data_IF_356172524892
#
_entry.id   IF_356172524892
#
_cell.length_a   1.000
_cell.length_b   1.000
_cell.length_c   1.000
_cell.angle_alpha   90.00
_cell.angle_beta   90.00
_cell.angle_gamma   90.00
#
_symmetry.space_group_name_H-M   'P 1'
#
loop_
_entity.id
_entity.type
_entity.pdbx_description
1 polymer ?
#
# COMPACT_ATOMS: atom_id res chain seq x y z
N UNK A 1 21.77 -11.21 -2.64
CA UNK A 1 20.87 -11.40 -0.83
C UNK A 1 21.58 -11.12 0.05
N UNK A 2 21.16 -10.16 1.15
CA UNK A 2 22.39 -10.10 2.37
C UNK A 2 21.65 -10.15 3.53
N UNK A 3 21.96 -11.09 5.00
CA UNK A 3 21.49 -11.55 6.07
C UNK A 3 21.52 -10.58 6.72
N UNK A 4 20.15 -10.10 7.37
CA UNK A 4 19.90 -9.06 8.69
C UNK A 4 19.07 -9.66 9.95
N UNK A 5 19.44 -8.67 11.04
CA UNK A 5 18.44 -9.24 11.64
C UNK A 5 17.85 -7.93 12.15
N UNK A 6 16.58 -7.47 12.02
CA UNK A 6 15.57 -6.47 12.08
C UNK A 6 14.46 -6.98 12.30
N UNK A 7 13.29 -5.37 12.48
CA UNK A 7 12.03 -5.75 13.03
C UNK A 7 11.33 -5.02 11.52
N UNK A 8 10.24 -5.75 11.78
CA UNK A 8 9.31 -5.29 10.19
C UNK A 8 9.45 -3.24 10.32
N UNK A 9 9.28 -2.60 11.18
CA UNK A 9 9.28 -1.09 11.19
C UNK A 9 10.38 -0.66 10.50
N UNK A 10 11.35 -1.29 10.93
CA UNK A 10 13.08 -0.64 10.89
C UNK A 10 13.56 -1.04 9.17
N UNK A 11 12.95 -2.63 8.90
CA UNK A 11 12.97 -2.95 7.55
C UNK A 11 12.21 -2.19 6.69
N UNK A 12 11.05 -1.38 6.94
CA UNK A 12 10.52 -0.34 5.76
C UNK A 12 11.18 1.35 5.54
N UNK A 13 11.64 1.76 6.72
CA UNK A 13 12.61 2.44 6.51
C UNK A 13 13.85 2.20 6.01
N UNK A 14 14.58 1.05 6.38
CA UNK A 14 15.82 0.43 5.79
C UNK A 14 15.31 0.50 4.06
N UNK A 15 14.35 -0.12 3.38
CA UNK A 15 13.98 0.27 2.03
C UNK A 15 13.74 1.09 1.84
N UNK A 16 13.33 2.20 2.63
CA UNK A 16 13.21 3.52 1.50
C UNK A 16 14.36 4.53 1.51
N UNK A 17 15.41 4.38 2.44
CA UNK A 17 16.65 4.48 2.36
C UNK A 17 17.21 4.32 1.17
N UNK A 18 17.18 2.98 0.74
CA UNK A 18 18.03 2.39 -0.06
C UNK A 18 17.48 2.36 -1.62
N UNK A 19 16.15 2.18 -1.82
CA UNK A 19 15.24 3.08 -2.61
C UNK A 19 15.31 4.50 -2.90
N UNK A 20 16.26 5.47 -2.39
CA UNK A 20 16.57 7.02 -2.72
C UNK A 20 15.75 8.13 -1.76
N UNK A 21 14.46 7.19 -0.86
CA UNK A 21 13.90 8.48 0.11
C UNK A 21 15.11 9.05 0.70
N UNK A 22 15.04 10.46 0.46
CA UNK A 22 15.30 11.59 1.29
C UNK A 22 14.67 12.04 2.07
N UNK A 23 13.38 12.20 1.93
CA UNK A 23 12.77 13.68 3.42
C UNK A 23 11.58 12.13 3.99
N UNK A 24 11.75 12.62 5.23
CA UNK A 24 10.63 11.92 6.10
C UNK A 24 9.86 12.92 6.87
N UNK A 25 8.66 13.10 6.55
CA UNK A 25 8.12 14.05 7.65
C UNK A 25 6.82 13.39 8.13
N UNK A 26 6.84 13.78 9.47
CA UNK A 26 6.29 13.04 10.38
C UNK A 26 5.16 13.57 11.88
N UNK A 27 4.35 12.61 12.81
CA UNK A 27 3.92 12.81 14.08
C UNK A 27 4.29 11.09 14.34
N UNK A 28 4.19 10.83 15.69
CA UNK A 28 4.61 10.02 16.15
C UNK A 28 3.91 9.58 16.59
N UNK A 29 3.27 7.94 15.91
CA UNK A 29 1.97 7.39 16.65
C UNK A 29 1.77 5.42 16.59
N UNK A 30 1.59 5.11 17.69
CA UNK A 30 2.15 3.13 17.80
C UNK A 30 0.91 2.88 17.13
N UNK A 31 1.55 2.21 16.28
CA UNK A 31 2.83 1.13 16.28
C UNK A 31 3.85 1.46 15.32
N UNK A 32 3.79 2.72 14.51
CA UNK A 32 4.45 3.02 13.92
C UNK A 32 5.67 4.26 14.01
N UNK A 33 5.59 4.36 15.00
CA UNK A 33 6.75 5.28 15.58
C UNK A 33 8.23 5.30 15.39
N UNK A 34 8.13 3.48 15.27
CA UNK A 34 9.75 3.17 14.86
C UNK A 34 10.39 3.34 13.57
N UNK A 35 9.51 3.21 13.12
CA UNK A 35 9.46 3.58 11.22
C UNK A 35 10.13 5.15 11.36
N UNK A 36 9.66 6.46 12.29
CA UNK A 36 9.69 7.47 11.84
C UNK A 36 11.49 7.57 12.86
N UNK A 37 11.61 6.59 14.18
CA UNK A 37 13.16 6.32 14.89
C UNK A 37 13.88 6.35 13.54
N UNK A 38 13.67 5.28 13.10
CA UNK A 38 14.69 4.65 12.28
C UNK A 38 15.24 5.55 11.21
N UNK A 39 14.30 7.07 10.78
CA UNK A 39 14.45 7.70 9.75
C UNK A 39 14.73 8.68 10.39
N UNK A 40 14.67 9.15 11.57
CA UNK A 40 15.17 9.99 11.81
C UNK A 40 17.00 10.29 12.28
N UNK A 41 17.30 8.91 12.36
CA UNK A 41 18.92 8.22 12.83
C UNK A 41 19.33 8.14 11.27
N UNK A 42 18.54 7.52 9.92
CA UNK A 42 19.57 7.35 8.69
C UNK A 42 19.30 8.20 7.96
N UNK A 43 18.43 9.31 7.98
CA UNK A 43 18.39 10.50 6.53
C UNK A 43 19.66 11.35 6.96
N UNK A 44 20.10 11.83 7.81
CA UNK A 44 21.19 12.64 8.10
C UNK A 44 22.19 11.80 7.52
N UNK A 45 22.33 10.99 7.88
CA UNK A 45 23.85 10.09 7.16
C UNK A 45 23.55 9.81 6.10
N UNK A 46 22.82 10.10 5.07
CA UNK A 46 22.83 9.94 3.36
C UNK A 46 22.46 11.19 3.04
N UNK A 47 22.55 12.45 3.16
CA UNK A 47 22.13 13.67 2.90
C UNK A 47 20.64 14.08 2.77
N UNK A 48 19.76 13.18 3.71
CA UNK A 48 18.57 13.43 3.91
C UNK A 48 18.10 14.52 4.90
N UNK A 49 16.36 14.31 4.83
CA UNK A 49 15.72 15.29 5.73
C UNK A 49 15.07 14.79 6.40
N UNK A 50 15.25 14.82 7.85
CA UNK A 50 13.40 14.18 9.06
C UNK A 50 13.49 15.71 9.18
N UNK A 51 11.70 15.56 9.50
CA UNK A 51 11.26 16.41 10.21
C UNK A 51 10.04 15.63 10.93
N UNK A 52 10.33 16.03 12.57
CA UNK A 52 8.82 16.07 13.42
C UNK A 52 8.18 17.00 13.13
N UNK A 53 6.82 17.06 12.92
CA UNK A 53 5.71 17.70 13.18
C UNK A 53 4.98 17.99 14.26
N UNK A 54 3.63 19.10 14.47
CA UNK A 54 3.36 18.94 15.56
C UNK A 54 1.94 18.15 15.46
N UNK A 55 1.34 18.10 13.76
CA UNK A 55 0.31 16.60 13.82
C UNK A 55 0.86 15.83 12.68
N UNK A 56 -0.36 15.26 12.81
CA UNK A 56 -0.09 14.22 11.68
C UNK A 56 -0.46 15.08 10.03
N UNK A 57 -1.10 16.05 10.00
CA UNK A 57 -2.15 16.91 8.96
C UNK A 57 -0.37 17.93 8.24
N UNK A 58 0.38 18.29 9.06
CA UNK A 58 1.71 19.32 9.12
C UNK A 58 2.70 18.27 8.17
N UNK A 59 2.56 16.88 8.82
CA UNK A 59 3.71 15.87 8.56
C UNK A 59 3.56 15.30 7.24
N UNK A 60 2.56 15.10 6.52
CA UNK A 60 2.54 14.95 5.28
C UNK A 60 2.04 16.15 4.61
N UNK A 61 2.07 16.93 4.83
CA UNK A 61 2.15 18.53 3.85
C UNK A 61 3.42 18.18 3.80
N UNK A 62 4.52 18.37 4.86
CA UNK A 62 6.13 18.84 4.42
C UNK A 62 6.32 17.86 3.60
N UNK A 63 5.84 16.67 3.27
CA UNK A 63 6.42 15.40 2.37
C UNK A 63 6.19 15.15 1.28
N UNK A 64 4.84 16.07 1.14
CA UNK A 64 4.35 16.20 -0.44
C UNK A 64 5.31 17.70 -0.77
N UNK A 65 5.69 18.62 -0.09
CA UNK A 65 6.42 19.51 -0.30
C UNK A 65 7.78 19.16 -0.98
N UNK A 66 8.25 18.18 -0.05
CA UNK A 66 9.26 17.35 -0.80
C UNK A 66 9.53 16.86 -1.88
N UNK A 67 8.57 15.78 -2.11
CA UNK A 67 7.96 15.17 -3.44
C UNK A 67 8.12 16.10 -4.30
N UNK A 68 6.86 17.05 -4.26
CA UNK A 68 6.79 18.31 -4.85
C UNK A 68 8.38 19.14 -5.60
N UNK A 69 9.60 19.09 -4.59
CA UNK A 69 10.94 19.27 -5.42
C UNK A 69 11.43 17.76 -5.44
N UNK A 70 11.28 17.27 -6.22
CA UNK A 70 11.80 16.22 -6.84
C UNK A 70 12.60 15.08 -6.09
N UNK A 71 11.90 14.71 -4.08
CA UNK A 71 12.55 14.00 -3.62
C UNK A 71 11.86 12.95 -3.43
N UNK A 72 11.94 11.89 -3.47
CA UNK A 72 11.42 10.83 -3.13
C UNK A 72 11.11 10.59 -1.68
N UNK A 73 10.27 10.72 -0.75
CA UNK A 73 9.27 10.97 0.40
C UNK A 73 8.56 10.34 1.18
N UNK A 74 8.78 9.85 2.20
CA UNK A 74 7.43 9.03 3.12
C UNK A 74 6.94 9.83 4.31
N UNK A 75 5.42 9.18 4.72
CA UNK A 75 5.30 9.78 5.82
C UNK A 75 4.62 8.22 6.78
N UNK A 76 4.55 7.87 7.88
CA UNK A 76 4.43 6.98 8.59
C UNK A 76 3.25 7.32 9.55
N UNK A 77 2.15 6.38 10.14
CA UNK A 77 1.45 6.90 10.54
C UNK A 77 0.39 5.21 11.04
N UNK A 78 -0.80 5.37 11.82
CA UNK A 78 -1.29 4.19 12.49
C UNK A 78 -3.09 4.62 12.14
N UNK A 79 -3.79 4.14 11.92
CA UNK A 79 -5.71 4.28 11.50
C UNK A 79 -5.81 5.89 11.60
N UNK A 80 -5.76 6.44 13.23
CA UNK A 80 -6.45 7.36 13.76
C UNK A 80 -5.64 8.70 12.90
N UNK A 81 -4.27 8.66 12.92
CA UNK A 81 -3.12 9.71 11.99
C UNK A 81 -3.29 9.52 10.77
N UNK A 82 -3.71 8.49 10.13
CA UNK A 82 -4.37 8.57 9.05
C UNK A 82 -5.73 9.31 8.37
N UNK A 83 -6.57 9.13 9.50
CA UNK A 83 -7.60 9.79 9.35
C UNK A 83 -7.48 11.56 9.70
N UNK A 84 -6.52 11.88 10.08
CA UNK A 84 -6.34 13.26 10.13
C UNK A 84 -5.31 13.65 8.63
N UNK A 85 -4.99 12.90 8.12
CA UNK A 85 -4.11 13.33 6.64
C UNK A 85 -5.51 13.37 5.42
N UNK A 86 -6.19 12.94 5.45
CA UNK A 86 -7.29 12.49 4.59
C UNK A 86 -7.07 13.51 3.42
N UNK A 87 -7.40 14.97 3.85
CA UNK A 87 -7.47 16.02 2.24
C UNK A 87 -5.79 16.15 2.26
N UNK A 88 -4.89 15.90 2.59
CA UNK A 88 -3.63 15.72 2.14
C UNK A 88 -3.39 14.92 0.94
N UNK A 89 -4.20 13.62 1.59
CA UNK A 89 -4.09 12.22 0.69
C UNK A 89 -4.90 12.66 -0.90
N UNK A 90 -6.33 13.45 -0.75
CA UNK A 90 -6.90 13.86 -1.89
C UNK A 90 -6.13 15.21 -2.41
N UNK A 91 -5.37 16.09 -2.07
CA UNK A 91 -4.46 17.12 -2.53
C UNK A 91 -3.64 16.17 -3.43
N UNK A 92 -2.97 15.12 -2.84
CA UNK A 92 -1.90 14.26 -3.47
C UNK A 92 -2.61 13.39 -4.97
N UNK A 93 -3.64 13.00 -4.66
CA UNK A 93 -4.13 11.97 -5.84
C UNK A 93 -4.66 13.28 -7.27
N UNK A 94 -5.23 13.98 -6.28
CA UNK A 94 -5.36 15.41 -7.63
C UNK A 94 -4.12 15.72 -8.35
N UNK A 95 -3.51 16.57 -7.61
CA UNK A 95 -2.33 16.91 -7.98
C UNK A 95 -1.21 16.06 -8.74
N UNK A 96 -1.60 14.63 -8.68
CA UNK A 96 -0.84 13.46 -8.81
C UNK A 96 1.10 13.69 -7.94
N UNK A 97 0.94 13.85 -7.13
CA UNK A 97 2.14 13.55 -6.22
C UNK A 97 2.42 12.53 -5.85
N UNK A 98 4.07 11.75 -5.95
CA UNK A 98 3.93 10.59 -5.75
C UNK A 98 4.39 10.51 -3.99
N UNK A 99 3.65 9.74 -3.12
CA UNK A 99 3.85 9.42 -1.98
C UNK A 99 4.10 8.23 -1.61
N UNK A 100 4.84 7.67 -0.09
CA UNK A 100 4.79 6.78 0.00
C UNK A 100 3.51 7.01 1.65
N UNK A 101 2.69 6.28 1.98
CA UNK A 101 2.39 6.28 2.85
C UNK A 101 2.06 4.83 3.85
N UNK A 102 2.91 4.92 4.88
CA UNK A 102 2.75 3.52 5.71
C UNK A 102 1.81 3.65 7.03
N UNK A 103 1.21 2.92 6.72
CA UNK A 103 -0.25 2.79 7.56
C UNK A 103 0.29 1.52 8.30
N UNK A 104 0.58 1.45 10.03
CA UNK A 104 0.68 0.39 10.25
C UNK A 104 -0.42 0.11 11.26
N UNK A 105 -0.88 -0.67 10.91
CA UNK A 105 -2.65 -0.77 11.88
C UNK A 105 -2.67 -1.48 13.14
N UNK A 106 -3.29 -0.18 13.73
CA UNK A 106 -3.67 -1.12 15.32
C UNK A 106 -5.17 -1.51 15.08
N UNK A 107 -5.89 -2.11 16.65
CA UNK A 107 -6.88 -2.16 16.70
C UNK A 107 -7.81 -1.14 17.24
N UNK A 108 -8.51 -0.94 16.39
CA UNK A 108 -10.02 0.55 16.20
C UNK A 108 -11.70 -0.01 16.97
N UNK A 109 -12.18 0.66 16.97
CA UNK A 109 -12.04 1.98 16.04
C UNK A 109 -11.65 3.10 17.12
N UNK A 110 -11.50 4.30 16.60
CA UNK A 110 -10.51 5.59 17.63
C UNK A 110 -9.58 4.78 17.80
N UNK A 111 -9.34 5.52 18.62
CA UNK A 111 -7.91 5.26 19.96
C UNK A 111 -7.16 3.68 19.69
N UNK A 112 -8.53 2.74 20.13
CA UNK A 112 -8.40 1.19 19.95
C UNK A 112 -7.62 1.01 21.19
N UNK A 113 -6.29 0.15 20.49
CA UNK A 113 -5.70 -0.58 21.11
C UNK A 113 -4.77 0.04 20.38
N UNK A 114 -3.66 0.66 21.16
CA UNK A 114 -2.40 0.98 20.34
C UNK A 114 -1.28 0.09 19.90
N UNK A 115 -1.29 -1.33 20.64
CA UNK A 115 -0.51 -2.20 20.73
C UNK A 115 -1.09 -3.38 20.15
N UNK A 116 -2.21 -3.45 19.98
CA UNK A 116 -2.95 -4.92 19.42
C UNK A 116 -3.18 -4.44 18.27
N UNK A 117 -2.76 -5.69 17.03
CA UNK A 117 -3.42 -6.16 15.82
C UNK A 117 -4.33 -6.32 15.54
N UNK A 118 -4.37 -5.58 14.65
CA UNK A 118 -5.73 -5.76 13.18
C UNK A 118 -5.33 -5.23 11.96
N UNK A 119 -6.54 -5.67 11.17
CA UNK A 119 -7.00 -5.12 9.45
C UNK A 119 -7.71 -4.24 9.51
N UNK A 120 -7.86 -3.32 10.70
CA UNK A 120 -9.19 -2.37 10.12
C UNK A 120 -9.14 -1.40 9.21
N UNK A 121 -7.97 -1.18 8.47
CA UNK A 121 -8.11 0.68 8.03
C UNK A 121 -8.33 -0.17 6.28
N UNK A 122 -8.22 -1.64 6.17
CA UNK A 122 -8.32 -2.05 4.78
C UNK A 122 -9.71 -1.44 3.67
N UNK A 123 -10.81 -1.21 4.48
CA UNK A 123 -11.89 -0.67 3.48
C UNK A 123 -11.87 1.18 3.49
N UNK A 124 -10.78 1.56 5.11
CA UNK A 124 -10.77 2.75 4.73
C UNK A 124 -10.10 3.35 3.87
N UNK A 125 -9.02 3.02 3.25
CA UNK A 125 -7.51 3.04 2.46
C UNK A 125 -8.58 2.69 1.13
N UNK A 126 -9.26 2.37 0.79
CA UNK A 126 -10.34 2.14 -0.43
C UNK A 126 -10.80 3.65 -0.83
N UNK A 127 -11.37 4.26 0.10
CA UNK A 127 -11.65 5.32 -0.22
C UNK A 127 -11.32 6.10 0.94
N UNK A 128 -10.27 6.63 1.18
CA UNK A 128 -9.89 7.53 2.19
C UNK A 128 -10.21 9.34 1.90
N UNK A 129 -10.99 9.63 1.10
CA UNK A 129 -11.28 10.88 0.66
C UNK A 129 -12.68 10.93 -0.15
N UNK A 130 -12.90 12.08 0.24
CA UNK A 130 -14.11 12.08 -1.46
C UNK A 130 -13.95 12.27 -2.61
N UNK A 131 -15.38 12.25 -4.11
CA UNK A 131 -14.53 12.08 -4.89
C UNK A 131 -14.53 10.92 -5.63
N UNK A 132 -13.53 10.56 -7.42
CA UNK A 132 -13.80 9.57 -7.85
C UNK A 132 -12.01 9.48 -7.84
N UNK A 133 -11.59 8.43 -7.63
CA UNK A 133 -10.13 8.00 -7.46
C UNK A 133 -9.53 6.83 -7.45
N UNK A 134 -8.74 6.01 -7.78
CA UNK A 134 -7.84 4.76 -7.71
C UNK A 134 -7.12 4.61 -6.74
N UNK A 135 -6.66 4.21 -5.39
CA UNK A 135 -6.42 3.98 -4.37
C UNK A 135 -4.97 2.60 -5.04
N UNK A 136 -3.71 2.62 -4.46
CA UNK A 136 -2.54 1.78 -4.57
C UNK A 136 -2.16 1.53 -3.00
N UNK A 137 -2.14 0.49 -2.89
CA UNK A 137 -2.38 -0.47 -1.28
C UNK A 137 -2.19 -1.75 -1.31
N UNK A 138 -0.49 -1.99 -0.91
CA UNK A 138 0.28 -3.26 -0.53
C UNK A 138 0.19 -3.69 0.40
N UNK A 139 0.19 -5.01 0.54
CA UNK A 139 -0.16 -5.99 2.54
C UNK A 139 1.16 -6.72 2.50
N UNK A 140 2.38 -6.17 3.18
CA UNK A 140 3.76 -7.42 3.45
C UNK A 140 2.95 -8.20 4.58
N UNK A 141 3.48 -9.02 4.46
CA UNK A 141 3.01 -10.42 5.46
C UNK A 141 4.12 -10.70 6.52
N UNK A 142 5.02 -10.27 6.16
CA UNK A 142 6.21 -11.04 6.73
C UNK A 142 7.60 -9.78 6.68
N UNK A 143 8.90 -10.09 7.47
CA UNK A 143 9.40 -9.22 7.09
C UNK A 143 10.56 -8.83 6.16
N UNK A 144 10.54 -10.42 5.25
CA UNK A 144 11.13 -9.82 4.23
C UNK A 144 10.25 -9.04 3.12
N UNK A 145 8.99 -9.07 3.34
CA UNK A 145 7.93 -8.19 2.21
C UNK A 145 7.79 -7.13 2.97
N UNK A 146 7.66 -6.45 4.20
CA UNK A 146 7.90 -5.20 4.65
C UNK A 146 9.27 -4.65 3.89
N UNK A 147 10.36 -4.85 3.56
CA UNK A 147 11.30 -4.62 2.93
C UNK A 147 10.97 -4.51 1.23
N UNK A 148 10.67 -5.73 1.01
CA UNK A 148 10.85 -5.90 -0.66
C UNK A 148 9.32 -4.75 -1.01
N UNK A 149 8.28 -4.83 -0.43
CA UNK A 149 6.57 -4.23 -0.76
C UNK A 149 7.03 -2.52 -0.64
N UNK A 150 8.04 -2.16 0.09
CA UNK A 150 8.42 -0.75 0.56
C UNK A 150 9.00 -0.60 -0.69
N UNK A 151 10.12 -1.57 -1.09
CA UNK A 151 10.93 -0.84 -2.47
C UNK A 151 9.94 -0.81 -3.56
N UNK A 152 8.81 -1.69 -3.60
CA UNK A 152 7.59 -1.90 -4.69
C UNK A 152 6.64 -0.50 -4.45
N UNK A 153 6.50 0.00 -3.12
CA UNK A 153 5.52 0.98 -3.32
C UNK A 153 6.01 2.28 -3.04
N UNK A 154 7.11 2.60 -3.25
CA UNK A 154 8.25 3.82 -3.92
C UNK A 154 8.12 3.67 -5.46
N UNK A 155 8.22 2.71 -5.80
CA UNK A 155 8.33 2.55 -7.72
C UNK A 155 7.08 2.11 -8.18
N UNK A 156 6.14 1.69 -7.85
CA UNK A 156 4.44 2.31 -8.10
C UNK A 156 4.19 4.09 -7.84
N UNK A 157 4.41 4.42 -6.53
CA UNK A 157 4.59 5.91 -6.78
C UNK A 157 4.98 6.80 -7.30
N UNK A 158 6.13 6.65 -7.83
CA UNK A 158 7.05 7.38 -8.70
C UNK A 158 6.57 6.74 -10.38
N UNK A 159 6.28 5.35 -10.74
CA UNK A 159 5.78 5.22 -12.13
C UNK A 159 4.34 5.97 -12.10
N UNK A 160 3.65 5.39 -11.34
CA UNK A 160 1.81 6.17 -11.48
C UNK A 160 1.70 7.60 -10.98
N UNK A 161 2.92 8.24 -10.53
CA UNK A 161 2.64 9.35 -9.88
C UNK A 161 1.29 9.84 -8.90
N UNK A 162 1.38 8.99 -7.86
CA UNK A 162 0.30 9.03 -7.12
C UNK A 162 1.05 8.38 -5.65
N UNK A 163 -0.13 8.73 -4.64
CA UNK A 163 0.22 8.23 -3.06
C UNK A 163 0.10 6.86 -3.36
N UNK A 164 0.85 5.86 -2.46
CA UNK A 164 0.67 4.38 -2.42
C UNK A 164 0.84 4.17 -1.12
N UNK A 165 0.08 3.03 -0.32
CA UNK A 165 -0.09 2.80 0.51
C UNK A 165 0.67 1.38 0.82
N UNK A 166 1.15 1.54 2.26
CA UNK A 166 1.88 0.09 2.64
C UNK A 166 0.95 -0.32 3.74
N UNK A 167 0.08 -1.19 4.06
CA UNK A 167 -0.48 -1.73 4.77
C UNK A 167 -0.12 -2.61 5.63
N UNK A 168 0.54 -2.42 6.44
CA UNK A 168 1.19 -3.05 7.77
C UNK A 168 0.45 -3.70 8.51
N UNK A 169 -0.06 -4.57 9.45
CA UNK A 169 -1.07 -4.64 10.27
C UNK A 169 0.93 -4.74 11.48
N UNK A 170 -0.01 -4.16 13.13
CA UNK A 170 1.24 -4.54 13.61
C UNK A 170 1.45 -5.23 14.40
N UNK A 171 1.63 -6.87 13.83
CA UNK A 171 2.45 -8.47 13.87
C UNK A 171 3.67 -7.74 13.09
N UNK A 172 3.48 -7.66 12.37
CA UNK A 172 4.63 -7.85 11.01
C UNK A 172 5.35 -6.45 11.55
N UNK A 173 4.70 -5.27 11.74
CA UNK A 173 5.65 -4.20 11.86
C UNK A 173 6.68 -4.35 13.16
N UNK A 174 6.29 -4.98 14.34
CA UNK A 174 7.18 -5.58 15.41
C UNK A 174 7.46 -6.98 15.50
N UNK A 175 6.78 -7.75 14.43
CA UNK A 175 8.25 -9.01 14.46
C UNK A 175 9.79 -8.81 13.90
N UNK A 176 10.36 -9.46 15.32
CA UNK A 176 11.55 -9.39 14.98
C UNK A 176 12.39 -10.75 14.80
N UNK A 177 13.00 -10.50 13.85
CA UNK A 177 14.05 -11.62 13.44
C UNK A 177 15.20 -11.24 12.05
N UNK A 178 15.19 -12.78 11.48
CA UNK A 178 16.92 -12.85 10.88
C UNK A 178 16.07 -12.61 9.46
N UNK A 179 16.37 -12.21 8.38
CA UNK A 179 15.57 -11.87 7.38
C UNK A 179 16.90 -11.85 5.64
N UNK A 180 16.40 -12.18 5.08
CA UNK A 180 17.10 -11.90 3.93
C UNK A 180 16.49 -10.92 2.86
N UNK A 181 17.17 -9.84 2.59
CA UNK A 181 17.10 -8.67 1.41
C UNK A 181 17.85 -8.97 0.33
N UNK A 182 17.52 -8.69 -0.41
CA UNK A 182 17.70 -7.81 -1.90
C UNK A 182 19.21 -7.48 -1.39
N UNK A 183 20.59 -7.05 -2.19
CA UNK A 183 21.69 -6.34 -2.14
C UNK A 183 21.52 -5.00 -2.53
N UNK A 184 22.26 -4.07 -1.97
CA UNK A 184 22.13 -2.55 -2.35
C UNK A 184 21.84 -2.60 -3.71
N UNK A 185 22.77 -2.59 -4.36
CA UNK A 185 23.03 -2.88 -6.23
C UNK A 185 21.85 -3.68 -7.29
N UNK A 186 21.19 -4.59 -6.21
CA UNK A 186 20.05 -4.91 -6.26
C UNK A 186 18.67 -4.19 -6.54
N UNK A 187 18.50 -3.56 -5.57
CA UNK A 187 17.68 -2.50 -5.04
C UNK A 187 17.65 -1.22 -6.21
N UNK A 188 18.95 -0.75 -6.22
CA UNK A 188 19.58 0.34 -7.40
C UNK A 188 19.02 -0.01 -8.91
N UNK A 189 19.36 -1.27 -8.90
CA UNK A 189 18.75 -1.16 -10.39
C UNK A 189 17.43 -1.19 -10.39
N UNK A 190 16.49 -2.34 -9.58
CA UNK A 190 14.98 -2.15 -10.17
C UNK A 190 14.13 -0.87 -9.48
N UNK A 191 15.14 0.12 -8.76
CA UNK A 191 14.61 1.66 -8.83
C UNK A 191 14.16 1.86 -9.71
N UNK A 192 12.70 2.54 -9.59
CA UNK A 192 11.88 3.03 -10.74
C UNK A 192 12.21 4.80 -10.26
N UNK A 193 12.25 5.89 -11.21
CA UNK A 193 12.03 7.01 -10.69
C UNK A 193 11.19 8.14 -11.65
N UNK A 194 10.88 9.05 -11.01
CA UNK A 194 9.41 9.70 -12.08
C UNK A 194 10.16 10.07 -13.40
N UNK A 195 9.72 10.36 -14.19
CA UNK A 195 9.63 10.46 -15.82
C UNK A 195 10.01 12.34 -15.46
N UNK A 196 10.71 12.87 -15.73
CA UNK A 196 11.05 14.34 -15.82
C UNK A 196 10.75 14.64 -17.98
N UNK A 197 10.26 15.89 -18.05
CA UNK A 197 10.27 16.42 -19.26
C UNK A 197 11.70 17.36 -19.38
N UNK A 198 11.92 17.26 -21.01
CA UNK A 198 13.56 17.24 -21.28
C UNK A 198 12.65 18.01 -22.45
N UNK A 199 12.74 19.78 -23.04
CA UNK A 199 12.54 19.79 -23.98
C UNK A 199 12.61 21.80 -23.91
N UNK A 200 11.94 22.26 -24.56
CA UNK A 200 11.77 23.91 -24.89
C UNK A 200 10.95 23.91 -23.71
N UNK A 201 10.92 24.94 -22.30
CA UNK A 201 10.47 25.14 -21.36
C UNK A 201 8.97 25.68 -21.62
N UNK A 202 8.82 26.40 -23.26
CA UNK A 202 7.28 26.86 -23.41
C UNK A 202 6.39 26.06 -24.25
N UNK A 203 6.81 24.14 -24.03
CA UNK A 203 5.95 23.23 -24.59
C UNK A 203 5.65 22.26 -23.21
N UNK A 204 6.49 23.44 -22.10
CA UNK A 204 5.92 22.12 -21.01
C UNK A 204 4.46 22.42 -20.64
N UNK A 205 4.19 21.28 -20.79
CA UNK A 205 2.23 20.66 -19.78
C UNK A 205 2.36 19.52 -19.33
N UNK A 206 2.50 19.79 -17.79
CA UNK A 206 3.08 18.77 -16.86
C UNK A 206 2.03 17.74 -16.97
N UNK A 207 0.43 18.08 -17.35
CA UNK A 207 -0.92 17.37 -17.26
C UNK A 207 -1.65 17.11 -18.38
N UNK A 208 -0.64 17.77 -19.56
CA UNK A 208 -0.76 17.24 -21.09
C UNK A 208 -0.40 16.29 -21.57
N UNK A 209 -0.66 14.81 -21.10
CA UNK A 209 -0.21 13.69 -21.24
C UNK A 209 -1.17 12.95 -21.61
N UNK A 210 -1.28 11.18 -22.63
CA UNK A 210 -1.66 10.54 -22.92
C UNK A 210 -3.21 10.18 -21.32
N UNK A 211 -4.32 9.79 -21.97
CA UNK A 211 -5.32 9.55 -21.26
C UNK A 211 -5.27 8.47 -20.25
N UNK A 212 -4.37 6.93 -20.92
CA UNK A 212 -3.47 6.25 -19.79
C UNK A 212 -2.01 6.40 -18.72
N UNK A 213 -2.02 7.76 -19.37
CA UNK A 213 -0.37 8.21 -18.86
C UNK A 213 -0.75 9.35 -17.60
N UNK A 214 0.72 9.06 -16.67
CA UNK A 214 0.67 9.94 -15.42
C UNK A 214 1.10 10.76 -15.77
N UNK A 215 0.85 12.17 -15.11
CA UNK A 215 1.68 13.20 -15.49
C UNK A 215 3.27 13.42 -15.40
N UNK A 216 3.85 14.68 -15.83
CA UNK A 216 5.19 14.66 -15.97
C UNK A 216 5.52 15.85 -14.84
N UNK A 217 5.67 15.46 -13.66
CA UNK A 217 6.13 17.19 -13.14
C UNK A 217 7.82 16.85 -12.71
N UNK A 218 8.07 18.09 -13.65
CA UNK A 218 9.25 18.48 -13.41
C UNK A 218 9.47 18.89 -11.80
N UNK A 219 10.64 19.02 -11.09
CA UNK A 219 10.92 19.13 -9.52
C UNK A 219 10.66 20.88 -9.51
N UNK A 220 10.15 21.44 -8.64
CA UNK A 220 9.90 22.24 -8.14
C UNK A 220 11.24 23.34 -7.96
N UNK A 221 11.60 24.47 -8.34
CA UNK A 221 13.19 25.49 -8.69
C UNK A 221 13.83 24.91 -9.23
N UNK A 222 13.99 24.15 -10.89
CA UNK A 222 14.25 23.62 -11.93
C UNK A 222 14.28 24.63 -12.94
N UNK A 223 13.35 25.74 -12.88
CA UNK A 223 13.28 26.73 -13.85
C UNK A 223 11.97 26.01 -14.72
N UNK A 224 10.89 25.57 -14.65
CA UNK A 224 9.85 25.30 -15.30
C UNK A 224 8.62 26.24 -14.64
N UNK A 225 7.72 26.41 -15.04
CA UNK A 225 6.89 27.32 -14.29
C UNK A 225 5.47 26.33 -14.83
N UNK A 226 4.60 25.88 -13.73
CA UNK A 226 3.31 25.02 -14.09
C UNK A 226 2.66 25.67 -12.66
N UNK A 227 1.46 25.20 -12.87
CA UNK A 227 0.30 25.34 -11.14
C UNK A 227 0.49 24.00 -10.81
N UNK A 228 -0.08 23.80 -9.58
CA UNK A 228 -0.49 22.46 -8.85
C UNK A 228 -1.34 22.76 -8.06
N UNK A 229 -2.59 21.99 -8.26
CA UNK A 229 -3.63 22.31 -7.29
C UNK A 229 -4.53 21.51 -7.19
N UNK A 230 -5.38 20.73 -6.03
CA UNK A 230 -6.18 20.39 -5.66
C UNK A 230 -7.68 20.41 -6.47
N UNK A 231 -7.74 21.29 -7.39
CA UNK A 231 -9.01 21.94 -8.19
C UNK A 231 -8.83 21.00 -9.23
N UNK A 232 -9.73 20.68 -9.91
CA UNK A 232 -9.82 20.39 -11.67
C UNK A 232 -9.34 21.44 -12.66
N UNK A 233 -8.08 20.76 -13.09
CA UNK A 233 -7.26 21.70 -13.56
C UNK A 233 -6.52 21.17 -15.09
N UNK A 234 -6.56 22.25 -16.12
CA UNK A 234 -6.04 21.74 -17.34
C UNK A 234 -4.72 21.31 -17.63
N UNK A 235 -4.14 21.31 -18.87
CA UNK A 235 -2.63 20.85 -19.51
C UNK A 235 -1.38 21.53 -18.19
N UNK A 236 -1.44 22.77 -17.98
CA UNK A 236 -0.57 23.47 -17.22
C UNK A 236 -0.97 23.50 -16.08
N UNK A 237 -1.61 22.52 -15.23
CA UNK A 237 -2.23 22.65 -14.26
C UNK A 237 -3.01 23.99 -13.56
N UNK A 238 -3.56 25.21 -14.25
CA UNK A 238 -4.51 26.18 -13.94
C UNK A 238 -5.81 25.88 -13.28
N UNK A 239 -6.84 25.89 -12.55
CA UNK A 239 -8.25 25.76 -12.31
C UNK A 239 -9.05 25.59 -13.29
N UNK A 240 -9.63 24.98 -13.67
CA UNK A 240 -11.02 25.01 -14.59
C UNK A 240 -12.23 24.58 -14.33
N UNK A 241 -13.52 25.48 -14.50
CA UNK A 241 -14.79 24.69 -15.05
C UNK A 241 -15.13 24.49 -15.86
N UNK A 242 -14.03 24.03 -16.71
CA UNK A 242 -15.18 23.50 -17.80
C UNK A 242 -15.19 21.81 -17.67
N UNK A 243 -16.58 21.49 -18.42
CA UNK A 243 -16.81 19.87 -17.68
C UNK A 243 -15.83 18.84 -18.28
N UNK A 244 -15.37 19.25 -19.91
CA UNK A 244 -14.95 18.25 -20.53
C UNK A 244 -13.32 17.82 -20.16
N UNK A 245 -13.11 19.25 -19.90
CA UNK A 245 -11.22 19.07 -19.32
C UNK A 245 -11.53 18.13 -17.29
N UNK A 246 -12.13 18.38 -17.23
CA UNK A 246 -12.70 18.12 -15.65
C UNK A 246 -13.05 16.58 -15.94
N UNK A 247 -13.89 16.29 -16.68
CA UNK A 247 -14.01 14.37 -17.01
C UNK A 247 -12.87 14.14 -17.28
N UNK A 248 -12.28 14.08 -18.71
CA UNK A 248 -10.76 13.89 -19.13
C UNK A 248 -9.80 13.61 -17.86
N UNK A 249 -9.64 14.95 -17.07
CA UNK A 249 -9.06 14.36 -15.86
C UNK A 249 -9.34 13.48 -15.23
N UNK A 250 -10.83 12.94 -15.01
CA UNK A 250 -10.84 12.03 -13.89
C UNK A 250 -10.57 10.72 -14.57
N UNK A 251 -11.23 10.77 -15.47
CA UNK A 251 -10.78 9.61 -16.48
C UNK A 251 -9.51 9.31 -16.53
N UNK A 252 -8.56 10.09 -16.98
CA UNK A 252 -7.09 9.72 -17.00
C UNK A 252 -6.49 9.38 -15.77
N UNK A 253 -7.07 10.16 -14.24
CA UNK A 253 -6.58 9.71 -13.25
C UNK A 253 -7.18 7.77 -12.67
N UNK A 254 -8.04 7.64 -13.23
CA UNK A 254 -8.73 6.15 -12.99
C UNK A 254 -7.44 5.37 -14.29
N UNK A 255 -7.25 5.73 -15.48
CA UNK A 255 -7.06 5.02 -16.74
C UNK A 255 -5.84 4.42 -16.26
N UNK A 256 -4.91 5.33 -15.51
CA UNK A 256 -3.56 5.14 -15.48
C UNK A 256 -2.67 4.40 -14.48
N UNK A 257 -4.07 3.42 -14.09
CA UNK A 257 -4.15 2.48 -12.96
C UNK A 257 -4.26 1.05 -13.45
N UNK A 258 -6.11 1.55 -13.57
CA UNK A 258 -6.56 0.53 -14.81
C UNK A 258 -5.49 -0.28 -15.89
N UNK A 259 -4.82 0.87 -16.50
CA UNK A 259 -3.82 0.10 -17.16
C UNK A 259 -2.38 -0.41 -17.06
N UNK A 260 -2.51 -0.54 -16.07
CA UNK A 260 -1.34 -1.04 -15.24
C UNK A 260 -1.66 -1.95 -14.27
N UNK A 261 -2.72 -2.74 -14.12
CA UNK A 261 -3.16 -3.40 -13.30
C UNK A 261 -2.18 -4.94 -13.53
N UNK A 262 -1.82 -5.18 -14.35
CA UNK A 262 -0.65 -6.53 -14.77
C UNK A 262 0.57 -6.11 -13.86
N UNK A 263 1.05 -4.43 -13.73
CA UNK A 263 2.27 -4.39 -12.57
C UNK A 263 1.88 -4.39 -11.82
N UNK A 264 1.07 -3.69 -11.21
CA UNK A 264 0.25 -3.23 -9.95
C UNK A 264 0.10 -4.61 -9.08
N UNK A 265 -0.77 -5.33 -9.88
CA UNK A 265 -1.32 -7.06 -8.92
C UNK A 265 -0.15 -7.94 -8.73
N UNK A 266 -0.04 -8.09 -7.40
CA UNK A 266 0.88 -9.45 -7.80
C UNK A 266 0.15 -10.09 -6.14
N UNK A 267 0.25 -11.42 -6.19
CA UNK A 267 -0.31 -12.11 -5.74
C UNK A 267 0.16 -14.05 -5.29
N UNK A 268 0.05 -14.24 -4.61
CA UNK A 268 0.84 -15.66 -4.11
C UNK A 268 -0.36 -16.61 -4.02
N UNK A 269 -0.11 -17.70 -4.25
CA UNK A 269 -0.82 -18.80 -5.11
C UNK A 269 -0.17 -19.95 -4.33
N UNK A 270 -1.35 -21.14 -3.58
CA UNK A 270 -0.20 -22.59 -2.92
C UNK A 270 -1.41 -23.23 -3.43
N UNK A 271 -1.56 -24.38 -3.75
CA UNK A 271 -2.08 -25.85 -3.61
C UNK A 271 -3.10 -25.79 -4.38
N UNK A 272 -3.25 -24.62 -5.20
CA UNK A 272 -4.61 -24.45 -5.73
C UNK A 272 -5.31 -25.44 -6.65
N UNK A 273 -4.44 -26.32 -7.47
CA UNK A 273 -4.84 -26.99 -8.35
C UNK A 273 -5.38 -27.99 -7.24
N UNK A 274 -6.34 -28.86 -7.92
CA UNK A 274 -6.92 -29.66 -7.06
C UNK A 274 -7.88 -29.91 -5.75
N UNK A 275 -7.26 -28.63 -5.31
CA UNK A 275 -8.36 -27.98 -3.98
C UNK A 275 -10.00 -27.90 -4.51
N UNK A 276 -10.42 -28.39 -2.87
CA UNK A 276 -11.62 -28.39 -2.35
C UNK A 276 -12.49 -27.12 -1.90
N UNK A 277 -11.01 -26.79 -1.18
CA UNK A 277 -11.40 -25.46 -0.31
C UNK A 277 -10.49 -24.74 -0.63
N UNK A 278 -10.46 -23.48 -1.06
CA UNK A 278 -9.63 -22.17 -0.99
C UNK A 278 -9.47 -21.14 0.10
N UNK A 279 -8.68 -20.82 0.98
CA UNK A 279 -8.71 -19.71 1.67
C UNK A 279 -8.44 -18.95 1.00
N UNK A 280 -8.45 -17.69 1.14
CA UNK A 280 -8.20 -16.45 0.71
C UNK A 280 -8.02 -15.43 2.47
N UNK A 281 -6.21 -14.99 2.05
CA UNK A 281 -5.71 -14.18 3.39
C UNK A 281 -5.04 -13.05 2.95
N UNK A 282 -4.45 -11.97 3.76
CA UNK A 282 -3.33 -11.17 3.74
C UNK A 282 -2.77 -11.00 4.49
N UNK A 283 -1.47 -9.91 5.01
CA UNK A 283 -1.23 -9.77 5.74
C UNK A 283 -0.10 -10.43 6.76
N UNK A 284 -0.29 -10.28 7.99
CA UNK A 284 -0.06 -11.75 8.95
C UNK A 284 -0.53 -12.78 8.97
N UNK A 285 -1.69 -12.98 8.58
CA UNK A 285 -2.81 -13.54 9.09
C UNK A 285 -1.95 -14.87 8.13
N UNK A 286 -1.96 -14.74 6.93
CA UNK A 286 -1.16 -15.69 5.78
C UNK A 286 -0.01 -16.45 6.39
N UNK A 287 0.56 -16.11 7.47
CA UNK A 287 1.50 -17.27 8.20
C UNK A 287 0.90 -17.87 8.51
N UNK A 288 -0.24 -17.37 9.61
CA UNK A 288 -0.98 -18.50 10.30
C UNK A 288 -1.70 -19.92 9.59
N UNK A 289 -2.37 -19.15 8.39
CA UNK A 289 -2.90 -19.95 7.28
C UNK A 289 -1.41 -20.54 6.52
N UNK A 290 -0.63 -20.24 6.26
CA UNK A 290 0.41 -21.26 5.71
C UNK A 290 0.86 -22.43 6.65
N UNK A 291 1.13 -21.94 8.23
CA UNK A 291 1.36 -23.40 9.18
C UNK A 291 0.06 -24.14 9.30
N UNK A 292 -1.38 -23.81 9.26
CA UNK A 292 -2.11 -24.21 9.52
C UNK A 292 -2.02 -25.14 8.42
N UNK A 293 -2.22 -25.22 7.11
CA UNK A 293 -2.27 -25.90 5.89
C UNK A 293 -0.90 -26.91 6.18
N UNK A 294 0.20 -26.51 6.80
CA UNK A 294 0.91 -27.80 6.63
C UNK A 294 0.65 -28.82 7.11
N UNK A 295 0.03 -29.01 8.24
CA UNK A 295 -0.51 -30.10 9.29
C UNK A 295 -1.97 -30.11 8.83
N UNK A 296 -2.75 -29.56 8.32
CA UNK A 296 -3.80 -29.88 7.72
C UNK A 296 -3.78 -30.96 6.24
N UNK A 297 -3.21 -30.60 5.81
CA UNK A 297 -2.99 -31.16 4.25
C UNK A 297 -2.49 -32.22 3.98
N UNK A 298 -1.16 -32.82 5.14
CA UNK A 298 -0.57 -34.22 5.60
C UNK A 298 -1.91 -35.46 6.25
N UNK A 299 -2.95 -34.60 7.02
CA UNK A 299 -3.84 -35.09 7.61
C UNK A 299 -5.13 -35.83 7.43
N UNK A 300 -5.51 -34.96 6.45
CA UNK A 300 -6.59 -35.03 5.81
C UNK A 300 -6.78 -35.02 4.26
N UNK A 301 -8.23 -36.00 4.10
CA UNK A 301 -7.78 -36.26 2.50
C UNK A 301 -8.36 -35.12 1.46
N UNK A 302 -9.06 -34.21 2.19
CA UNK A 302 -9.65 -32.78 1.68
C UNK A 302 -8.34 -31.59 1.44
N UNK A 303 -8.37 -32.11 0.20
CA UNK A 303 -6.84 -30.46 -0.21
C UNK A 303 -7.37 -28.93 -0.12
N UNK A 304 -6.95 -28.35 0.70
CA UNK A 304 -7.02 -26.77 0.77
C UNK A 304 -5.64 -26.05 0.23
N UNK A 305 -6.10 -25.20 -0.82
CA UNK A 305 -5.41 -24.24 -1.50
C UNK A 305 -5.07 -22.76 -0.92
N UNK A 306 -4.83 -21.71 -1.17
CA UNK A 306 -4.18 -21.06 -0.81
C UNK A 306 -4.19 -19.45 -1.40
N UNK A 307 -4.75 -18.82 -1.73
CA UNK A 307 -5.06 -17.47 -2.51
C UNK A 307 -4.30 -16.03 -1.24
N UNK A 308 -3.69 -15.60 -1.87
CA UNK A 308 -2.95 -14.09 -0.98
C UNK A 308 -3.35 -13.15 -2.12
N UNK A 309 -3.97 -12.06 -2.03
CA UNK A 309 -3.43 -10.96 -2.53
C UNK A 309 -1.99 -9.91 -1.70
N UNK A 310 -1.11 -9.64 -2.48
CA UNK A 310 -0.19 -8.54 -1.97
C UNK A 310 -0.54 -7.15 -2.19
N UNK A 311 -1.46 -7.18 -3.50
CA UNK A 311 -1.77 -5.65 -3.49
C UNK A 311 -2.84 -6.44 -3.13
N UNK A 312 -4.01 -5.01 -2.09
CA UNK A 312 -5.31 -5.20 -2.01
C UNK A 312 -6.10 -4.33 -2.70
N UNK A 313 -5.58 -3.33 -3.56
CA UNK A 313 -5.92 -1.96 -3.48
C UNK A 313 -5.15 -1.88 -5.44
N UNK A 314 -5.44 -1.23 -6.22
CA UNK A 314 -6.88 -2.55 -6.74
C UNK A 314 -6.46 -3.25 -6.41
N UNK A 315 -8.29 -4.29 -6.31
CA UNK A 315 -8.04 -5.49 -6.14
C UNK A 315 -7.65 -6.35 -7.24
N UNK A 316 -7.21 -7.95 -7.19
CA UNK A 316 -6.96 -8.44 -8.33
C UNK A 316 -8.44 -8.80 -8.94
N UNK A 317 -9.58 -8.26 -9.17
CA UNK A 317 -11.32 -8.48 -9.45
C UNK A 317 -10.77 -10.01 -9.98
N UNK A 318 -10.27 -9.85 -11.33
CA UNK A 318 -10.63 -10.61 -12.42
C UNK A 318 -9.77 -12.25 -11.68
N UNK A 319 -8.74 -12.60 -11.45
CA UNK A 319 -8.25 -13.63 -10.54
C UNK A 319 -9.26 -14.06 -9.24
N UNK A 320 -9.65 -13.16 -8.35
CA UNK A 320 -10.83 -13.66 -7.81
C UNK A 320 -12.23 -14.35 -8.07
N UNK A 321 -12.47 -13.69 -9.51
CA UNK A 321 -13.79 -13.92 -10.20
C UNK A 321 -13.82 -15.55 -10.47
N UNK A 322 -12.20 -15.67 -11.15
CA UNK A 322 -11.67 -17.09 -11.76
C UNK A 322 -11.66 -17.98 -10.54
N UNK A 323 -11.14 -17.30 -9.56
CA UNK A 323 -10.74 -18.47 -8.01
C UNK A 323 -12.68 -18.72 -8.20
N UNK A 324 -13.38 -17.61 -7.99
CA UNK A 324 -15.04 -17.83 -7.43
C UNK A 324 -15.85 -18.75 -8.20
N UNK A 325 -15.49 -18.77 -9.36
CA UNK A 325 -16.05 -19.56 -10.78
C UNK A 325 -15.65 -20.73 -10.72
N UNK A 326 -14.48 -21.57 -10.00
CA UNK A 326 -13.59 -22.55 -10.20
C UNK A 326 -13.86 -23.47 -8.60
N UNK A 327 -13.96 -22.77 -7.51
CA UNK A 327 -13.88 -23.22 -6.28
C UNK A 327 -15.54 -23.36 -5.57
N UNK A 328 -16.12 -24.12 -5.43
CA UNK A 328 -17.31 -24.28 -4.60
C UNK A 328 -17.38 -23.33 -2.90
N UNK A 329 -16.26 -23.93 -2.23
CA UNK A 329 -15.45 -23.55 -0.62
C UNK A 329 -14.08 -22.85 -0.63
N UNK A 330 -14.66 -21.70 -0.37
CA UNK A 330 -13.98 -20.35 -0.18
C UNK A 330 -14.05 -20.09 1.44
N UNK A 331 -12.70 -19.57 1.74
CA UNK A 331 -13.02 -19.43 3.56
C UNK A 331 -12.01 -18.17 3.32
N UNK A 332 -12.73 -16.80 3.86
CA UNK A 332 -11.94 -15.59 4.09
C UNK A 332 -11.26 -15.62 5.25
N UNK A 333 -10.67 -15.03 5.83
CA UNK A 333 -9.32 -15.12 6.88
C UNK A 333 -9.13 -13.67 7.19
N UNK A 334 -9.74 -12.92 8.18
CA UNK A 334 -9.37 -11.56 8.43
C UNK A 334 -9.26 -11.07 10.09
N UNK A 335 -8.69 -10.04 10.28
CA UNK A 335 -8.02 -9.48 11.68
C UNK A 335 -9.53 -8.20 11.74
N UNK A 336 -10.53 -8.55 11.19
CA UNK A 336 -11.51 -7.56 11.01
C UNK A 336 -13.08 -8.25 11.39
N UNK A 337 -13.63 -7.38 10.69
CA UNK A 337 -15.58 -7.95 10.60
C UNK A 337 -15.72 -7.92 9.03
N UNK A 338 -14.45 -8.23 7.94
CA UNK A 338 -14.67 -8.61 6.81
C UNK A 338 -14.63 -7.44 5.90
N UNK A 339 -13.53 -6.66 6.40
CA UNK A 339 -13.73 -5.20 5.43
C UNK A 339 -13.67 -5.65 4.26
N UNK A 340 -11.71 -6.46 3.53
CA UNK A 340 -11.72 -7.34 2.25
C UNK A 340 -12.99 -8.79 1.77
N UNK A 341 -13.65 -8.87 2.69
CA UNK A 341 -14.41 -10.27 2.54
C UNK A 341 -15.77 -9.56 1.43
N UNK A 342 -16.05 -8.05 1.51
CA UNK A 342 -17.19 -7.33 0.67
C UNK A 342 -16.84 -7.59 -0.66
N UNK A 343 -15.35 -6.71 -1.13
CA UNK A 343 -14.37 -6.90 -2.22
C UNK A 343 -14.49 -8.01 -2.53
N UNK A 344 -14.11 -9.30 -2.21
CA UNK A 344 -14.17 -10.88 -2.79
C UNK A 344 -15.63 -11.54 -3.35
N UNK A 345 -16.23 -10.85 -2.27
CA UNK A 345 -17.79 -11.54 -2.84
C UNK A 345 -18.44 -10.42 -3.61
N UNK A 346 -18.15 -9.20 -3.96
CA UNK A 346 -18.18 -8.22 -5.16
C UNK A 346 -17.97 -8.60 -6.45
N UNK A 347 -16.43 -9.26 -6.02
CA UNK A 347 -15.38 -9.83 -7.14
C UNK A 347 -15.97 -10.98 -8.09
N UNK A 348 -16.62 -12.22 -6.55
CA UNK A 348 -16.95 -13.45 -7.09
C UNK A 348 -18.05 -13.11 -7.66
N UNK A 349 -19.33 -12.25 -6.90
CA UNK A 349 -20.98 -12.16 -7.18
C UNK A 349 -21.71 -13.48 -6.11
N UNK A 350 -20.88 -13.94 -5.45
CA UNK A 350 -21.80 -14.75 -4.00
C UNK A 350 -21.43 -14.36 -3.17
N UNK A 351 -21.67 -15.06 -2.14
CA UNK A 351 -21.81 -15.16 -0.41
C UNK A 351 -20.21 -16.07 -0.34
N UNK A 352 -19.38 -16.00 0.41
CA UNK A 352 -18.29 -16.94 0.73
C UNK A 352 -18.50 -17.29 2.06
N UNK A 353 -17.22 -17.87 2.93
CA UNK A 353 -17.23 -18.81 4.21
C UNK A 353 -16.18 -17.83 4.40
N UNK A 354 -16.33 -16.94 5.78
CA UNK A 354 -15.70 -16.10 6.80
C UNK A 354 -15.61 -16.60 8.17
N UNK A 355 -14.18 -16.65 8.63
CA UNK A 355 -13.49 -16.44 9.44
C UNK A 355 -12.72 -15.01 10.13
N UNK A 356 -13.31 -13.88 10.67
CA UNK A 356 -13.34 -13.03 11.12
C UNK A 356 -12.59 -12.78 12.50
N UNK A 357 -11.80 -11.92 13.14
CA UNK A 357 -11.47 -11.53 14.45
C UNK A 357 -10.99 -10.15 14.89
N UNK A 358 -11.62 -9.67 15.66
CA UNK A 358 -11.73 -7.99 16.10
C UNK A 358 -11.41 -7.93 17.74
N UNK A 359 -10.36 -8.17 18.07
CA UNK A 359 -10.45 -8.22 19.30
C UNK A 359 -8.65 -7.87 19.80
N UNK A 360 -8.07 -7.31 18.80
CA UNK A 360 -6.70 -7.34 18.82
C UNK A 360 -5.94 -8.48 19.08
N UNK A 361 -5.92 -9.54 18.83
CA UNK A 361 -5.17 -10.95 18.77
C UNK A 361 -5.05 -11.57 17.71
N UNK A 362 -3.92 -12.22 17.30
CA UNK A 362 -3.76 -12.95 15.72
C UNK A 362 -5.09 -13.97 15.85
N UNK A 363 -5.40 -14.57 14.84
CA UNK A 363 -5.86 -15.80 14.76
C UNK A 363 -5.00 -17.52 14.74
N UNK A 364 -4.98 -18.24 15.77
CA UNK A 364 -4.18 -19.04 15.89
C UNK A 364 -4.47 -20.41 14.06
N UNK A 365 -3.06 -21.21 13.70
CA UNK A 365 -3.31 -22.06 12.96
C UNK A 365 -4.74 -23.13 13.67
N UNK A 366 -4.37 -23.55 14.75
CA UNK A 366 -5.98 -24.04 15.46
C UNK A 366 -7.37 -23.76 15.09
N UNK A 367 -7.60 -22.06 15.61
CA UNK A 367 -8.86 -21.54 14.80
C UNK A 367 -9.03 -21.94 13.52
N UNK A 368 -7.81 -21.73 12.08
CA UNK A 368 -8.06 -21.78 11.24
C UNK A 368 -8.75 -23.52 11.09
N UNK A 369 -7.61 -24.37 11.61
CA UNK A 369 -8.21 -26.01 11.61
C UNK A 369 -9.65 -25.98 11.58
N UNK A 370 -10.00 -25.75 12.94
CA UNK A 370 -10.93 -25.82 13.37
C UNK A 370 -12.05 -25.47 12.72
N UNK A 371 -11.80 -24.24 12.08
CA UNK A 371 -13.32 -24.00 10.83
C UNK A 371 -13.33 -24.54 9.83
N UNK A 372 -12.28 -25.12 8.91
CA UNK A 372 -11.98 -25.59 7.81
C UNK A 372 -12.66 -27.01 8.72
N UNK A 373 -12.77 -27.98 9.35
CA UNK A 373 -13.46 -29.24 9.95
C UNK A 373 -14.99 -28.66 9.63
N UNK A 374 -15.20 -27.61 9.62
CA UNK A 374 -17.32 -26.81 9.61
C UNK A 374 -17.19 -27.02 8.11
N UNK A 375 -16.79 -26.96 7.06
CA UNK A 375 -16.58 -27.02 5.84
C UNK A 375 -17.02 -28.33 4.72
#
# INVERSE_FOLDING_TARGET
MREIISDGNELVAKAAIEVGCRFFGGYPITPSSDIMHAMSVALPKCGGHFIQMEDEISGISVSLGASMSGTKSMTASSGPGISLKVEQIGYSFMAEIPLVIADVMRSGPSTGMPTRVAQGDVNFLKHPIHGDFKAVALAPANLEEAYTETVRAFNLAEMLMTPVFLLMDETVGHMYGKVQIPNLEEVQKMTINRKEFVGDKKDYKPYGVAQDEPAVLNPFFKGYRYHVSGLHHGPIGFPTEDAKIGGDLIDRLFNKIESKQDIINENEEMDLEGAEIVIIAYGSVSLAVKEALKDYNKESKQKVGFFRPKTLWPSPAKRLKEIGDKYEKILVIELNKGQYLEEIERAMQRKVHFLGQANGRTISPKQIIAKLKEL
#
